data_IF_531900632052
#
_entry.id   IF_531900632052
#
_cell.length_a   1.000
_cell.length_b   1.000
_cell.length_c   1.000
_cell.angle_alpha   90.00
_cell.angle_beta   90.00
_cell.angle_gamma   90.00
#
_symmetry.space_group_name_H-M   'P 1'
#
loop_
_entity.id
_entity.type
_entity.pdbx_description
1 polymer ?
#
# COMPACT_ATOMS: atom_id res chain seq x y z
N UNK A 1 -12.19 -10.73 -35.77
CA UNK A 1 -11.85 -9.60 -36.26
C UNK A 1 -10.74 -8.87 -35.34
N UNK A 2 -9.46 -9.57 -34.54
CA UNK A 2 -8.91 -9.03 -33.29
C UNK A 2 -7.45 -8.92 -33.57
N UNK A 3 -7.06 -9.86 -34.84
CA UNK A 3 -5.57 -9.83 -35.31
C UNK A 3 -4.64 -9.15 -36.12
N UNK A 4 -5.95 -8.15 -36.54
CA UNK A 4 -4.55 -7.05 -37.42
C UNK A 4 -4.06 -6.33 -36.66
N UNK A 5 -4.17 -5.72 -35.35
CA UNK A 5 -3.42 -4.89 -35.07
C UNK A 5 -2.72 -4.64 -33.90
N UNK A 6 -2.05 -6.06 -33.85
CA UNK A 6 -0.86 -6.07 -33.22
C UNK A 6 0.64 -5.79 -33.84
N UNK A 7 0.61 -5.89 -35.39
CA UNK A 7 1.70 -5.94 -36.32
C UNK A 7 2.04 -4.24 -36.37
N UNK A 8 1.18 -3.98 -36.35
CA UNK A 8 1.44 -2.09 -36.72
C UNK A 8 2.61 -1.46 -35.20
N UNK A 9 2.12 -1.95 -34.29
CA UNK A 9 2.96 -0.86 -32.95
C UNK A 9 4.21 -1.69 -32.80
N UNK A 10 4.47 -3.20 -33.28
CA UNK A 10 6.22 -3.65 -33.54
C UNK A 10 7.20 -2.81 -34.08
N UNK A 11 6.48 -2.41 -35.49
CA UNK A 11 7.48 -1.93 -36.48
C UNK A 11 8.18 -0.29 -36.26
N UNK A 12 6.95 0.52 -35.37
CA UNK A 12 7.40 1.67 -34.32
C UNK A 12 8.56 1.57 -33.85
N UNK A 13 8.46 0.69 -32.88
CA UNK A 13 9.54 0.52 -31.88
C UNK A 13 10.48 0.39 -32.01
N UNK A 14 11.15 -0.51 -33.44
CA UNK A 14 12.56 -0.93 -34.04
C UNK A 14 13.26 0.62 -34.43
N UNK A 15 12.32 1.51 -35.07
CA UNK A 15 12.87 2.66 -36.00
C UNK A 15 13.19 3.79 -34.50
N UNK A 16 12.77 3.46 -33.44
CA UNK A 16 13.77 4.53 -32.22
C UNK A 16 14.89 4.20 -31.82
N UNK A 17 14.66 2.48 -31.73
CA UNK A 17 16.28 1.61 -31.43
C UNK A 17 17.23 2.38 -32.05
N UNK A 18 17.33 2.36 -33.05
CA UNK A 18 18.89 2.65 -34.32
C UNK A 18 18.53 3.83 -34.31
N UNK A 19 17.81 5.05 -33.39
CA UNK A 19 18.27 6.69 -33.36
C UNK A 19 19.19 6.49 -31.78
N UNK A 20 19.29 5.78 -31.31
CA UNK A 20 20.13 5.66 -29.54
C UNK A 20 21.40 5.45 -29.93
N UNK A 21 22.03 4.34 -30.90
CA UNK A 21 23.16 3.73 -31.27
C UNK A 21 24.12 4.49 -32.22
N UNK A 22 24.18 5.73 -31.96
CA UNK A 22 24.82 6.66 -32.36
C UNK A 22 25.77 7.67 -31.42
N UNK A 23 25.78 7.13 -30.45
CA UNK A 23 26.81 7.91 -29.26
C UNK A 23 28.26 7.13 -29.03
N UNK A 24 28.62 6.83 -30.18
CA UNK A 24 29.69 6.31 -30.25
C UNK A 24 31.01 6.94 -30.51
N UNK A 25 31.81 7.92 -30.08
CA UNK A 25 33.32 8.77 -30.24
C UNK A 25 33.45 8.73 -31.64
N UNK A 26 32.98 9.88 -32.67
CA UNK A 26 34.07 10.48 -33.25
C UNK A 26 34.81 11.14 -32.96
N UNK A 27 36.14 10.87 -33.04
CA UNK A 27 37.51 12.04 -32.69
C UNK A 27 36.65 13.32 -33.33
N UNK A 28 36.93 14.48 -32.88
CA UNK A 28 37.36 15.79 -33.74
C UNK A 28 38.72 16.19 -33.43
N UNK A 29 38.33 16.21 -35.15
CA UNK A 29 39.25 16.90 -35.92
C UNK A 29 38.91 17.11 -37.42
N UNK A 30 37.89 17.65 -37.95
CA UNK A 30 37.37 17.26 -39.64
C UNK A 30 35.97 17.61 -39.90
N UNK A 31 35.44 18.47 -39.44
CA UNK A 31 33.92 19.06 -39.73
C UNK A 31 33.81 20.31 -38.99
N UNK A 32 34.78 21.26 -38.64
CA UNK A 32 34.71 22.83 -38.35
C UNK A 32 34.77 23.57 -39.52
N UNK A 33 33.99 23.77 -40.88
CA UNK A 33 33.66 24.79 -41.66
C UNK A 33 32.59 24.60 -42.39
N UNK A 34 32.05 25.40 -42.43
CA UNK A 34 30.59 25.53 -43.37
C UNK A 34 29.31 24.68 -42.52
N UNK A 35 29.07 25.95 -41.42
CA UNK A 35 27.39 25.94 -41.51
C UNK A 35 26.89 27.20 -41.43
N UNK A 36 27.17 27.84 -42.63
CA UNK A 36 26.47 29.03 -43.01
C UNK A 36 25.95 28.74 -44.41
N UNK A 37 24.69 29.17 -44.77
CA UNK A 37 24.09 29.14 -45.87
C UNK A 37 24.05 27.70 -46.71
N UNK A 38 22.70 27.53 -46.48
CA UNK A 38 21.83 26.88 -47.18
C UNK A 38 20.82 25.78 -46.35
N UNK A 39 19.54 26.50 -46.18
CA UNK A 39 18.16 25.70 -45.25
C UNK A 39 18.08 24.59 -46.13
N UNK A 40 18.72 23.84 -46.93
CA UNK A 40 17.65 22.56 -47.16
C UNK A 40 18.35 20.88 -46.58
N UNK A 41 17.79 20.44 -45.78
CA UNK A 41 17.73 18.98 -45.77
C UNK A 41 17.89 18.07 -46.92
N UNK A 42 18.77 16.90 -47.13
CA UNK A 42 18.16 16.31 -48.10
C UNK A 42 17.39 15.15 -47.88
N UNK A 43 16.00 15.17 -48.79
CA UNK A 43 15.39 14.48 -48.07
C UNK A 43 15.31 12.57 -47.93
N UNK A 44 15.35 12.07 -47.30
CA UNK A 44 16.02 10.46 -47.57
C UNK A 44 15.50 9.81 -48.46
N UNK A 45 16.10 9.22 -49.38
CA UNK A 45 15.94 8.29 -50.31
C UNK A 45 15.07 7.20 -49.85
N UNK A 46 13.60 7.15 -50.59
CA UNK A 46 12.99 6.01 -49.95
C UNK A 46 13.55 4.57 -50.70
N UNK A 47 14.17 3.56 -50.28
CA UNK A 47 14.35 2.32 -50.24
C UNK A 47 13.15 1.57 -50.68
N UNK A 48 12.74 1.32 -51.76
CA UNK A 48 11.23 0.50 -51.60
C UNK A 48 11.88 -1.12 -51.48
N UNK A 49 12.07 -1.06 -49.79
CA UNK A 49 12.37 -2.35 -50.19
C UNK A 49 11.24 -3.09 -50.21
N UNK A 50 10.82 -4.51 -51.08
CA UNK A 50 10.03 -5.36 -51.74
C UNK A 50 9.23 -5.73 -50.83
N UNK A 51 8.19 -5.86 -51.17
CA UNK A 51 6.96 -6.03 -50.03
C UNK A 51 6.99 -7.86 -49.96
N UNK A 52 7.37 -8.71 -50.75
CA UNK A 52 7.48 -9.76 -50.78
C UNK A 52 7.97 -10.63 -49.43
N UNK A 53 9.26 -9.98 -49.46
CA UNK A 53 10.35 -10.29 -48.02
C UNK A 53 9.49 -10.12 -46.87
N UNK A 54 8.80 -9.56 -46.56
CA UNK A 54 8.22 -9.23 -45.17
C UNK A 54 7.47 -10.18 -44.65
N UNK A 55 6.79 -11.27 -45.53
CA UNK A 55 6.31 -12.05 -44.68
C UNK A 55 6.36 -13.58 -44.50
N UNK A 56 8.06 -13.58 -44.67
CA UNK A 56 8.62 -14.88 -44.06
C UNK A 56 9.44 -14.74 -42.72
N UNK A 57 9.79 -13.69 -42.25
CA UNK A 57 9.52 -13.37 -40.70
C UNK A 57 9.05 -13.33 -39.83
N UNK A 58 7.58 -13.23 -40.02
CA UNK A 58 6.66 -13.30 -39.85
C UNK A 58 6.18 -14.63 -38.70
N UNK A 59 6.18 -15.88 -39.32
CA UNK A 59 5.97 -16.85 -39.60
C UNK A 59 7.10 -17.44 -37.99
N UNK A 60 8.08 -17.56 -38.30
CA UNK A 60 9.69 -18.32 -36.89
C UNK A 60 9.27 -17.60 -35.65
N UNK A 61 8.88 -15.87 -35.55
CA UNK A 61 8.95 -15.33 -34.44
C UNK A 61 7.93 -15.74 -33.49
N UNK A 62 6.64 -16.18 -34.36
CA UNK A 62 5.54 -16.40 -33.56
C UNK A 62 5.74 -18.03 -33.05
N UNK A 63 6.22 -19.15 -33.70
CA UNK A 63 7.03 -20.45 -32.84
C UNK A 63 7.69 -20.19 -31.99
N UNK A 64 8.82 -19.15 -31.67
CA UNK A 64 9.31 -19.32 -30.61
C UNK A 64 8.51 -18.55 -29.43
N UNK A 65 7.98 -17.29 -29.59
CA UNK A 65 6.94 -16.65 -28.42
C UNK A 65 5.81 -17.88 -27.85
N UNK A 66 5.79 -18.88 -28.77
CA UNK A 66 4.38 -19.81 -28.04
C UNK A 66 5.28 -21.10 -27.09
N UNK A 67 6.29 -21.45 -27.96
CA UNK A 67 7.26 -22.52 -26.74
C UNK A 67 7.40 -21.42 -25.47
N UNK A 68 7.71 -20.37 -25.61
CA UNK A 68 8.30 -19.82 -24.45
C UNK A 68 7.32 -19.58 -23.39
N UNK A 69 6.14 -19.22 -23.76
CA UNK A 69 4.38 -19.05 -23.29
C UNK A 69 4.25 -19.93 -22.24
N UNK A 70 4.41 -20.74 -22.75
CA UNK A 70 4.14 -22.43 -22.62
C UNK A 70 4.39 -22.81 -21.01
N UNK A 71 6.23 -22.33 -21.24
CA UNK A 71 6.63 -22.33 -19.45
C UNK A 71 6.75 -20.84 -18.64
N UNK A 72 6.18 -20.04 -19.34
CA UNK A 72 6.13 -18.82 -18.37
C UNK A 72 4.54 -19.38 -17.62
N UNK A 73 3.75 -19.56 -18.25
CA UNK A 73 2.33 -19.74 -17.33
C UNK A 73 2.34 -20.96 -16.16
N UNK A 74 3.37 -21.81 -16.22
CA UNK A 74 3.79 -23.11 -15.61
C UNK A 74 4.32 -22.13 -14.21
N UNK A 75 5.26 -21.02 -14.20
CA UNK A 75 6.06 -20.63 -13.73
C UNK A 75 5.29 -19.71 -13.02
N UNK A 76 3.88 -18.72 -13.77
CA UNK A 76 3.50 -17.98 -12.83
C UNK A 76 1.99 -18.97 -11.96
N UNK A 77 1.37 -20.15 -12.29
CA UNK A 77 0.65 -20.75 -11.19
C UNK A 77 1.69 -20.83 -10.23
N UNK A 78 2.79 -21.30 -10.33
CA UNK A 78 3.49 -21.64 -8.75
C UNK A 78 3.84 -20.28 -7.87
N UNK A 79 3.13 -18.98 -8.37
CA UNK A 79 3.84 -17.68 -7.61
C UNK A 79 2.29 -17.34 -7.28
N UNK A 80 1.08 -18.01 -7.20
CA UNK A 80 -0.20 -17.70 -6.43
C UNK A 80 -0.10 -18.61 -4.80
N UNK A 81 0.73 -18.52 -4.12
CA UNK A 81 0.97 -19.07 -3.19
C UNK A 81 1.86 -18.26 -2.09
N UNK A 82 0.98 -17.21 -2.42
CA UNK A 82 1.33 -16.08 -1.12
C UNK A 82 0.11 -15.69 -0.36
N UNK A 83 0.29 -16.75 0.31
CA UNK A 83 -1.10 -16.68 1.63
C UNK A 83 -1.73 -15.34 1.56
N UNK A 84 -3.10 -15.05 1.15
CA UNK A 84 -3.63 -14.20 1.68
C UNK A 84 -3.89 -14.00 3.41
N UNK A 85 -2.69 -13.17 3.54
CA UNK A 85 -2.81 -12.49 4.78
C UNK A 85 -3.95 -11.40 4.73
N UNK A 86 -4.67 -11.61 4.96
CA UNK A 86 -6.28 -10.73 5.25
C UNK A 86 -5.57 -9.35 5.49
N UNK A 87 -4.91 -8.22 5.49
CA UNK A 87 -4.87 -7.18 5.73
C UNK A 87 -4.83 -6.85 7.21
N UNK A 88 -3.49 -7.09 8.34
CA UNK A 88 -3.91 -6.94 9.32
C UNK A 88 -5.00 -6.26 10.46
N UNK A 89 -6.05 -6.67 10.71
CA UNK A 89 -7.29 -6.32 11.09
C UNK A 89 -7.15 -4.74 11.46
N UNK A 90 -7.86 -3.77 11.00
CA UNK A 90 -7.32 -2.53 11.38
C UNK A 90 -7.18 -2.29 13.04
N UNK A 91 -8.11 -3.03 13.56
CA UNK A 91 -8.56 -2.73 15.03
C UNK A 91 -7.67 -4.17 15.91
N UNK A 92 -6.78 -3.64 16.57
CA UNK A 92 -6.28 -4.28 17.77
C UNK A 92 -6.91 -4.20 18.69
N UNK A 93 -7.50 -5.32 19.56
CA UNK A 93 -8.02 -4.85 20.69
C UNK A 93 -7.09 -5.41 21.95
N UNK A 94 -7.21 -5.57 23.33
CA UNK A 94 -6.74 -5.95 24.07
C UNK A 94 -7.29 -7.54 24.75
N UNK A 95 -6.72 -8.09 25.58
CA UNK A 95 -7.19 -9.55 25.78
C UNK A 95 -8.32 -9.52 26.13
N UNK A 96 -8.85 -10.46 25.38
CA UNK A 96 -10.80 -11.06 26.14
C UNK A 96 -11.35 -9.77 25.43
N UNK A 97 -11.34 -8.67 24.39
CA UNK A 97 -11.75 -7.88 23.84
C UNK A 97 -12.40 -7.87 22.96
N UNK A 98 -13.62 -8.03 22.07
CA UNK A 98 -13.37 -8.55 20.80
C UNK A 98 -13.92 -6.85 19.70
N UNK A 99 -13.46 -7.01 18.37
CA UNK A 99 -13.53 -5.70 17.95
C UNK A 99 -15.14 -5.88 17.09
N UNK A 100 -15.98 -4.54 17.32
CA UNK A 100 -16.97 -4.71 16.74
C UNK A 100 -17.16 -3.22 15.74
N UNK A 101 -17.93 -3.55 14.89
CA UNK A 101 -18.12 -2.35 13.80
C UNK A 101 -19.46 -1.71 13.76
N UNK A 102 -19.69 -0.26 14.44
CA UNK A 102 -20.42 0.28 14.32
C UNK A 102 -20.56 1.63 13.38
N UNK A 103 -21.66 1.60 12.50
CA UNK A 103 -21.42 2.08 11.51
C UNK A 103 -19.89 2.00 10.32
N UNK A 104 -19.26 2.94 10.26
CA UNK A 104 -17.98 3.32 9.37
C UNK A 104 -16.46 3.24 10.39
N UNK A 105 -16.73 3.07 11.79
CA UNK A 105 -16.09 2.81 12.65
C UNK A 105 -16.07 1.59 13.57
N UNK A 106 -14.56 1.34 13.98
CA UNK A 106 -14.12 -0.18 14.63
C UNK A 106 -14.13 0.50 15.66
N UNK A 107 -14.55 -0.38 16.84
CA UNK A 107 -14.37 -0.33 18.57
C UNK A 107 -13.71 -1.50 19.16
N UNK A 108 -13.25 -1.78 20.22
CA UNK A 108 -12.89 -2.68 20.71
C UNK A 108 -14.15 -2.80 22.50
N UNK A 109 -15.14 -4.20 22.51
CA UNK A 109 -16.05 -4.15 22.76
C UNK A 109 -16.18 -5.31 24.05
N UNK A 110 -16.22 -4.89 25.42
CA UNK A 110 -16.35 -5.88 26.41
C UNK A 110 -16.84 -5.84 27.42
N UNK A 111 -18.43 -6.63 27.34
CA UNK A 111 -19.57 -5.93 28.21
C UNK A 111 -20.11 -5.08 27.45
N UNK A 112 -20.43 -4.04 28.39
CA UNK A 112 -20.91 -2.52 27.89
C UNK A 112 -19.83 -1.42 27.41
N UNK A 113 -18.66 -2.15 28.11
CA UNK A 113 -17.79 -1.07 27.94
C UNK A 113 -17.00 -1.07 26.39
N UNK A 114 -16.58 0.19 25.78
CA UNK A 114 -16.90 -0.16 24.36
C UNK A 114 -15.03 1.06 24.02
N UNK A 115 -14.14 0.93 23.84
CA UNK A 115 -12.65 1.37 23.54
C UNK A 115 -12.58 1.91 21.85
N UNK A 116 -11.56 3.15 21.60
CA UNK A 116 -11.06 2.96 20.33
C UNK A 116 -10.02 2.14 20.09
N UNK A 117 -9.93 1.35 18.86
CA UNK A 117 -9.07 0.60 18.64
C UNK A 117 -7.32 0.79 18.76
N UNK A 118 -6.41 0.11 18.70
CA UNK A 118 -5.01 0.36 18.84
C UNK A 118 -4.51 1.53 20.09
N UNK A 119 -5.45 1.05 20.86
CA UNK A 119 -5.04 1.96 22.51
C UNK A 119 -4.69 1.28 23.11
N UNK A 120 -3.88 1.93 23.80
CA UNK A 120 -2.60 1.33 25.20
C UNK A 120 -3.62 0.76 25.88
N UNK A 121 -3.47 -0.53 26.68
CA UNK A 121 -4.02 -0.84 28.19
C UNK A 121 -4.06 0.38 29.64
N UNK A 122 -5.51 0.91 29.70
CA UNK A 122 -5.03 1.83 30.78
C UNK A 122 -4.76 1.05 32.02
N UNK A 123 -4.05 1.74 33.31
CA UNK A 123 -4.11 1.50 33.70
C UNK A 123 -5.55 1.37 35.64
N UNK A 124 -5.64 0.24 36.11
CA UNK A 124 -6.59 -0.33 36.94
C UNK A 124 -7.01 0.95 37.05
N UNK A 125 -8.50 1.29 37.17
CA UNK A 125 -9.07 2.05 38.66
C UNK A 125 -8.95 1.96 39.72
N UNK A 126 -8.31 2.84 40.34
CA UNK A 126 -8.76 2.62 41.96
C UNK A 126 -9.56 3.45 42.71
N UNK A 127 -10.32 3.02 43.70
CA UNK A 127 -11.97 3.63 43.82
C UNK A 127 -12.36 3.41 45.49
N UNK A 128 -12.23 4.54 46.60
CA UNK A 128 -12.68 3.78 47.62
C UNK A 128 -13.83 4.20 48.07
N UNK A 129 -13.72 2.75 48.78
CA UNK A 129 -14.95 1.82 49.63
C UNK A 129 -14.63 1.88 51.08
N UNK A 130 -15.91 2.95 51.29
CA UNK A 130 -16.23 3.14 52.80
C UNK A 130 -13.92 3.46 53.38
N UNK A 131 -12.99 4.07 52.89
CA UNK A 131 -12.01 4.33 52.99
C UNK A 131 -11.02 3.71 52.64
N UNK A 132 -11.09 1.85 51.89
CA UNK A 132 -10.51 0.96 51.29
C UNK A 132 -10.31 1.64 50.00
N UNK A 133 -9.08 1.03 49.24
CA UNK A 133 -8.78 1.21 48.40
C UNK A 133 -9.58 -0.37 47.35
N UNK A 134 -9.90 0.03 46.35
CA UNK A 134 -10.56 -1.30 45.54
C UNK A 134 -10.54 -1.23 44.02
N UNK A 135 -9.83 -1.89 43.87
CA UNK A 135 -9.49 -2.42 42.02
C UNK A 135 -10.26 -2.43 41.40
N UNK A 136 -10.70 -1.73 40.24
CA UNK A 136 -12.13 -2.09 39.32
C UNK A 136 -11.24 -3.02 38.56
N UNK A 137 -12.27 -3.54 37.49
CA UNK A 137 -11.96 -4.75 36.66
C UNK A 137 -11.60 -3.33 34.73
N UNK A 138 -11.05 -4.12 34.30
CA UNK A 138 -10.09 -3.72 33.13
C UNK A 138 -10.90 -2.59 31.90
N UNK A 139 -10.68 -1.74 31.90
CA UNK A 139 -11.94 -0.96 31.16
C UNK A 139 -12.63 -0.20 32.07
N UNK A 140 -12.63 -0.18 33.24
CA UNK A 140 -13.26 0.91 33.98
C UNK A 140 -12.32 2.31 34.16
N UNK A 141 -13.05 3.65 34.07
CA UNK A 141 -12.35 4.96 34.06
C UNK A 141 -12.79 5.68 35.12
N UNK A 142 -13.97 5.11 35.40
CA UNK A 142 -14.36 5.90 37.23
C UNK A 142 -15.10 5.14 38.00
N UNK A 143 -15.40 5.30 38.99
CA UNK A 143 -16.02 4.92 40.16
C UNK A 143 -17.86 4.74 39.96
N UNK A 144 -18.16 5.82 39.31
CA UNK A 144 -19.71 6.07 39.82
C UNK A 144 -20.75 4.90 38.48
N UNK A 145 -19.77 4.33 37.70
CA UNK A 145 -20.75 3.42 36.09
C UNK A 145 -21.26 2.18 37.18
N UNK A 146 -20.18 1.52 37.72
CA UNK A 146 -20.58 0.62 39.05
C UNK A 146 -21.35 0.42 39.66
N UNK A 147 -21.63 1.41 40.63
CA UNK A 147 -22.65 1.81 41.67
C UNK A 147 -22.34 3.09 42.09
N UNK A 148 -23.02 3.75 41.89
CA UNK A 148 -22.93 5.24 42.49
C UNK A 148 -23.27 5.60 44.16
N UNK A 149 -23.78 4.98 44.71
CA UNK A 149 -23.53 4.51 46.10
C UNK A 149 -22.58 4.06 46.79
N UNK A 150 -21.94 2.50 46.70
CA UNK A 150 -20.73 2.32 47.05
C UNK A 150 -19.56 2.74 47.11
N UNK A 151 -19.24 3.75 46.24
CA UNK A 151 -17.53 4.59 46.62
C UNK A 151 -18.17 5.49 47.20
N UNK A 152 -17.28 6.11 48.32
CA UNK A 152 -17.00 7.22 48.69
C UNK A 152 -16.37 8.46 47.48
N UNK A 153 -15.85 8.16 46.24
CA UNK A 153 -15.68 9.38 45.13
C UNK A 153 -16.36 8.68 43.81
N UNK A 154 -16.73 10.07 42.85
CA UNK A 154 -17.30 9.71 41.53
C UNK A 154 -16.23 9.06 40.78
N UNK A 155 -14.70 9.13 41.33
CA UNK A 155 -13.21 9.37 40.04
C UNK A 155 -12.62 8.44 41.03
N UNK A 156 -11.95 7.42 39.63
CA UNK A 156 -10.02 6.75 39.83
C UNK A 156 -9.39 7.77 40.94
N UNK A 157 -8.67 7.10 41.74
CA UNK A 157 -7.66 7.81 42.33
C UNK A 157 -6.49 8.19 41.46
N UNK A 158 -6.27 9.10 40.96
CA UNK A 158 -5.11 9.76 39.95
C UNK A 158 -3.49 9.25 40.61
N UNK A 159 -3.00 7.95 39.82
CA UNK A 159 -1.66 7.52 39.97
C UNK A 159 -0.98 8.41 38.50
N UNK A 160 0.46 8.64 39.06
CA UNK A 160 1.45 9.15 38.26
C UNK A 160 1.38 8.29 36.41
N UNK A 161 0.62 6.78 36.53
CA UNK A 161 0.77 5.79 35.58
C UNK A 161 -0.48 6.23 34.66
N UNK A 162 -1.79 6.65 35.50
CA UNK A 162 -2.99 6.95 34.64
C UNK A 162 -2.67 8.37 34.68
N UNK A 163 -2.20 9.34 35.24
CA UNK A 163 -2.04 10.83 34.73
C UNK A 163 -1.34 10.80 33.12
N UNK A 164 0.09 9.88 32.89
CA UNK A 164 0.47 9.54 31.79
C UNK A 164 -0.33 8.89 30.88
N UNK A 165 -1.11 8.02 31.00
CA UNK A 165 -2.23 7.62 30.05
C UNK A 165 -3.09 8.51 29.57
N UNK A 166 -3.56 9.34 30.38
CA UNK A 166 -4.57 10.45 29.99
C UNK A 166 -3.85 11.49 29.13
N UNK A 167 -2.58 11.54 29.58
CA UNK A 167 -1.54 12.64 28.74
C UNK A 167 -1.60 12.31 27.12
N UNK A 168 -1.49 10.99 26.93
CA UNK A 168 -1.46 10.21 25.54
C UNK A 168 -3.11 9.93 24.50
N UNK A 169 -4.30 9.97 26.12
CA UNK A 169 -5.63 9.67 25.50
C UNK A 169 -6.63 11.00 26.29
N UNK A 170 -6.35 11.76 25.92
CA UNK A 170 -7.15 13.14 26.75
C UNK A 170 -8.55 12.73 26.57
N UNK A 171 -9.26 12.34 25.64
CA UNK A 171 -10.54 12.24 25.35
C UNK A 171 -11.44 10.92 26.58
N UNK A 172 -10.91 10.46 26.86
CA UNK A 172 -11.01 9.33 28.19
C UNK A 172 -10.86 10.13 29.61
N UNK A 173 -10.22 10.88 29.83
CA UNK A 173 -10.15 12.07 31.03
C UNK A 173 -11.86 12.85 31.65
N UNK A 174 -12.49 11.94 32.41
CA UNK A 174 -13.86 12.50 32.75
C UNK A 174 -13.39 13.85 33.50
N UNK A 175 -13.71 15.07 33.06
CA UNK A 175 -13.79 16.70 34.10
C UNK A 175 -15.07 16.79 34.40
N UNK A 176 -15.12 17.87 35.44
CA UNK A 176 -16.26 18.00 36.09
C UNK A 176 -17.30 19.00 35.74
#
# INVERSE_FOLDING_TARGET
>A
MFTRSICTASIRMKLQIKRQAFDGKVNGSLLQRNLDETGYWPRPNTVKIKEQDKYRYCSTALRLLRKNMNRLMHLLILAIGVMGTSPPHPCQCWPDWQPVKDGDQWYCKNGDQSFSCNIDIPPLCICMEKGKPVELPLGETNCIHLDQYRFDNTRCEITPELEKWFGKYPQYRLYD
#
